data_IF_377516901115
#
_entry.id   IF_377516901115
#
_cell.length_a   1.000
_cell.length_b   1.000
_cell.length_c   1.000
_cell.angle_alpha   90.00
_cell.angle_beta   90.00
_cell.angle_gamma   90.00
#
_symmetry.space_group_name_H-M   'P 1'
#
loop_
_entity.id
_entity.type
_entity.pdbx_description
1 polymer ?
#
# COMPACT_ATOMS: atom_id res chain seq x y z
N UNK A 1 -19.25 -4.77 12.23
CA UNK A 1 -19.18 -4.72 10.87
C UNK A 1 -20.08 -3.74 10.21
N UNK A 2 -19.84 -2.63 9.15
CA UNK A 2 -20.64 -2.06 8.56
C UNK A 2 -20.77 -2.85 7.05
N UNK A 3 -22.35 -2.82 6.66
CA UNK A 3 -22.71 -3.45 5.89
C UNK A 3 -22.07 -2.84 4.37
N UNK A 4 -21.76 -3.03 3.11
CA UNK A 4 -21.42 -2.18 2.19
C UNK A 4 -19.57 -1.84 2.82
N UNK A 5 -19.23 -1.51 3.44
CA UNK A 5 -17.75 -1.34 3.70
C UNK A 5 -16.75 -2.12 3.72
N UNK A 6 -16.11 -2.29 2.68
CA UNK A 6 -15.21 -3.19 2.40
C UNK A 6 -13.26 -3.18 3.16
N UNK A 7 -12.81 -4.14 4.08
CA UNK A 7 -11.45 -3.84 3.92
C UNK A 7 -10.39 -4.45 3.50
N UNK A 8 -9.53 -4.09 2.79
CA UNK A 8 -8.27 -5.19 2.03
C UNK A 8 -7.17 -4.76 1.85
N UNK A 9 -6.26 -6.18 1.68
CA UNK A 9 -5.43 -5.41 1.58
C UNK A 9 -4.35 -5.77 3.11
N UNK A 10 -3.38 -4.74 3.01
CA UNK A 10 -2.13 -5.09 4.68
C UNK A 10 -3.23 -5.09 5.85
N UNK A 11 -3.94 -4.10 5.74
CA UNK A 11 -4.75 -3.95 6.90
C UNK A 11 -5.84 -5.55 7.51
N UNK A 12 -5.70 -5.82 6.68
CA UNK A 12 -6.26 -7.43 6.98
C UNK A 12 -5.70 -8.40 7.56
N UNK A 13 -4.02 -7.90 7.93
CA UNK A 13 -3.40 -8.73 8.61
C UNK A 13 -1.97 -9.19 8.22
N UNK A 14 -2.54 -9.28 6.60
CA UNK A 14 -1.19 -10.03 5.67
C UNK A 14 -0.49 -9.27 4.78
N UNK A 15 0.53 -8.73 4.96
CA UNK A 15 1.08 -7.87 4.36
C UNK A 15 1.80 -8.65 3.09
N UNK A 16 1.45 -9.21 2.23
CA UNK A 16 1.98 -10.04 1.65
C UNK A 16 1.59 -9.56 -0.31
N UNK A 17 1.71 -9.34 -0.70
CA UNK A 17 1.60 -8.61 -2.25
C UNK A 17 0.79 -9.23 -3.10
N UNK A 18 0.60 -10.87 -3.26
CA UNK A 18 -0.33 -11.65 -3.78
C UNK A 18 -1.77 -11.64 -3.02
N UNK A 19 -1.53 -11.58 -1.81
CA UNK A 19 -2.93 -11.52 -0.88
C UNK A 19 -3.17 -9.97 -0.66
N UNK A 20 -2.72 -8.84 -0.89
CA UNK A 20 -3.27 -7.48 -1.51
C UNK A 20 -4.46 -7.53 -2.55
N UNK A 21 -3.40 -8.09 -3.62
CA UNK A 21 -4.02 -8.28 -4.92
C UNK A 21 -5.22 -9.04 -4.88
N UNK A 22 -5.38 -10.17 -3.91
CA UNK A 22 -6.26 -11.19 -3.95
C UNK A 22 -7.98 -10.52 -3.14
N UNK A 23 -7.50 -9.83 -1.64
CA UNK A 23 -8.35 -9.26 -1.35
C UNK A 23 -9.14 -8.13 -1.85
N UNK A 24 -8.62 -7.58 -2.63
CA UNK A 24 -8.96 -6.26 -3.49
C UNK A 24 -9.81 -6.85 -4.35
N UNK A 25 -9.29 -7.81 -5.10
CA UNK A 25 -10.43 -8.29 -6.01
C UNK A 25 -11.52 -9.42 -5.96
N UNK A 26 -11.27 -9.66 -4.68
CA UNK A 26 -12.53 -10.78 -4.28
C UNK A 26 -13.63 -9.87 -3.41
N UNK A 27 -12.90 -8.45 -3.30
CA UNK A 27 -13.64 -7.25 -2.47
C UNK A 27 -14.89 -7.09 -3.28
N UNK A 28 -15.07 -6.83 -4.04
CA UNK A 28 -15.48 -6.39 -5.86
C UNK A 28 -16.32 -7.76 -6.79
N UNK A 29 -15.51 -8.62 -6.17
CA UNK A 29 -16.45 -10.08 -7.10
C UNK A 29 -17.63 -10.07 -5.45
N UNK A 30 -17.28 -10.22 -4.46
CA UNK A 30 -18.56 -10.48 -3.46
C UNK A 30 -19.38 -9.15 -3.51
N UNK A 31 -19.31 -8.27 -3.57
CA UNK A 31 -19.78 -6.67 -4.26
C UNK A 31 -21.22 -7.51 -5.42
N UNK A 32 -20.31 -8.05 -6.25
CA UNK A 32 -21.20 -8.38 -7.19
C UNK A 32 -22.10 -9.05 -7.16
N UNK A 33 -22.11 -10.64 -6.23
CA UNK A 33 -22.59 -11.26 -5.86
C UNK A 33 -23.87 -11.43 -4.62
N UNK A 34 -23.41 -9.80 -3.64
CA UNK A 34 -24.52 -9.59 -2.91
C UNK A 34 -25.58 -9.39 -3.42
N UNK A 35 -26.70 -9.97 -3.18
CA UNK A 35 -28.21 -9.76 -3.79
C UNK A 35 -28.80 -8.63 -2.97
N UNK A 36 -28.04 -7.68 -2.62
CA UNK A 36 -28.35 -6.70 -1.75
C UNK A 36 -28.35 -5.62 -3.05
N UNK A 37 -26.76 -5.76 -3.48
CA UNK A 37 -26.61 -4.79 -4.33
C UNK A 37 -26.75 -4.55 -5.85
N UNK A 38 -28.12 -3.87 -5.53
CA UNK A 38 -28.81 -3.52 -6.84
C UNK A 38 -28.02 -2.57 -7.95
N UNK A 39 -27.87 -2.60 -9.08
CA UNK A 39 -27.40 -2.06 -9.86
C UNK A 39 -28.38 -1.10 -10.46
N UNK A 40 -28.94 -0.14 -8.99
CA UNK A 40 -29.99 0.37 -9.79
C UNK A 40 -29.53 1.90 -10.09
N UNK A 41 -30.05 2.39 -11.60
CA UNK A 41 -29.52 3.56 -12.05
C UNK A 41 -30.61 4.95 -11.33
N UNK A 42 -30.14 5.05 -10.13
CA UNK A 42 -30.52 6.04 -9.29
C UNK A 42 -29.71 7.40 -9.60
N UNK A 43 -29.93 8.57 -8.86
CA UNK A 43 -29.68 9.45 -9.50
C UNK A 43 -27.69 9.51 -9.54
N UNK A 44 -27.59 10.03 -11.13
CA UNK A 44 -26.08 10.22 -11.52
C UNK A 44 -25.30 10.29 -10.33
N UNK A 45 -25.80 11.16 -9.48
CA UNK A 45 -24.80 11.56 -8.16
C UNK A 45 -23.96 10.34 -7.58
N UNK A 46 -24.48 9.29 -7.37
CA UNK A 46 -23.89 8.38 -6.43
C UNK A 46 -23.54 7.32 -7.57
N UNK A 47 -22.16 6.50 -7.25
CA UNK A 47 -21.09 5.86 -7.64
C UNK A 47 -21.67 4.40 -7.16
N UNK A 48 -21.18 3.57 -7.58
CA UNK A 48 -22.01 2.07 -7.71
C UNK A 48 -20.59 1.91 -6.58
N UNK A 49 -19.22 2.30 -6.93
CA UNK A 49 -17.80 1.84 -5.24
C UNK A 49 -17.54 3.38 -5.25
N UNK A 50 -16.42 3.20 -4.82
CA UNK A 50 -15.44 3.93 -3.98
C UNK A 50 -14.28 3.60 -3.23
N UNK A 51 -13.27 3.67 -4.06
CA UNK A 51 -12.14 2.71 -3.61
C UNK A 51 -10.90 3.89 -2.88
N UNK A 52 -10.41 3.91 -1.71
CA UNK A 52 -9.57 4.31 -0.97
C UNK A 52 -8.81 3.99 -0.95
N UNK A 53 -7.61 4.39 -1.83
CA UNK A 53 -6.17 3.75 -2.04
C UNK A 53 -5.45 3.45 -2.98
N UNK A 54 -4.13 3.69 -3.93
CA UNK A 54 -4.21 3.19 -5.20
C UNK A 54 -3.06 2.00 -5.10
N UNK A 55 -2.79 1.56 -3.66
CA UNK A 55 -1.83 0.46 -3.82
C UNK A 55 -2.36 -0.56 -4.58
N UNK A 56 -1.98 -1.91 -4.50
CA UNK A 56 -2.19 -3.17 -5.03
C UNK A 56 -3.28 -3.25 -4.43
N UNK A 57 -3.68 -3.47 -3.62
CA UNK A 57 -5.52 -4.01 -2.92
C UNK A 57 -5.99 -3.29 -3.91
N UNK A 58 -5.64 -1.56 -3.58
CA UNK A 58 -7.09 -0.88 -4.37
C UNK A 58 -6.70 -1.01 -5.81
N UNK A 59 -6.08 -0.99 -6.57
CA UNK A 59 -5.70 -0.90 -8.42
C UNK A 59 -6.34 -2.66 -8.28
N UNK A 60 -6.09 -3.82 -8.02
CA UNK A 60 -6.64 -5.06 -7.77
C UNK A 60 -8.26 -4.57 -8.17
N UNK A 61 -9.09 -3.91 -6.58
CA UNK A 61 -10.23 -3.92 -6.98
C UNK A 61 -10.60 -2.97 -7.91
N UNK A 62 -10.11 -1.95 -7.92
CA UNK A 62 -10.40 -0.81 -9.95
C UNK A 62 -10.86 -1.50 -10.82
N UNK A 63 -9.71 -2.84 -11.13
CA UNK A 63 -9.88 -3.43 -12.16
C UNK A 63 -10.76 -4.86 -12.28
N UNK A 64 -10.95 -5.10 -11.13
CA UNK A 64 -12.27 -5.79 -11.35
C UNK A 64 -13.52 -5.32 -11.33
N UNK A 65 -13.52 -3.48 -11.02
CA UNK A 65 -14.66 -2.59 -10.86
C UNK A 65 -14.85 -2.48 -12.42
N UNK A 66 -14.25 -1.95 -12.71
CA UNK A 66 -13.60 -1.98 -13.97
C UNK A 66 -14.17 -2.95 -15.49
N UNK A 67 -13.84 -4.01 -15.18
CA UNK A 67 -14.02 -5.39 -15.82
C UNK A 67 -15.60 -5.15 -15.87
N UNK A 68 -16.14 -5.02 -14.37
CA UNK A 68 -17.87 -5.54 -14.19
C UNK A 68 -18.97 -4.61 -15.02
N UNK A 69 -17.94 -3.31 -15.02
CA UNK A 69 -18.70 -1.72 -15.83
C UNK A 69 -19.30 -1.29 -13.90
N UNK A 70 -18.77 -1.33 -13.49
CA UNK A 70 -19.61 -0.50 -12.20
C UNK A 70 -18.78 1.24 -12.55
N UNK A 71 -19.88 2.02 -12.35
CA UNK A 71 -18.89 3.36 -11.76
C UNK A 71 -18.64 3.44 -10.96
N UNK A 72 -17.23 4.37 -10.89
CA UNK A 72 -16.70 4.28 -9.53
C UNK A 72 -15.76 5.53 -9.55
N UNK A 73 -15.14 5.70 -8.09
CA UNK A 73 -13.98 6.58 -8.26
C UNK A 73 -13.10 6.35 -7.27
N UNK A 74 -11.79 6.49 -7.48
CA UNK A 74 -10.58 5.64 -6.83
C UNK A 74 -9.80 6.70 -6.24
N UNK A 75 -9.54 6.52 -4.98
CA UNK A 75 -8.51 8.06 -4.41
C UNK A 75 -7.70 7.38 -4.10
N UNK A 76 -6.48 8.30 -3.70
CA UNK A 76 -4.65 8.00 -3.62
C UNK A 76 -4.42 9.37 -2.99
N UNK A 77 -4.09 9.58 -1.71
CA UNK A 77 -3.37 10.47 -1.06
C UNK A 77 -2.05 11.24 -1.50
N UNK A 78 -1.26 10.68 -2.01
CA UNK A 78 -0.10 11.10 -2.05
C UNK A 78 0.09 10.00 -4.11
N UNK A 79 0.87 9.19 -4.16
CA UNK A 79 1.22 8.06 -5.32
C UNK A 79 0.60 7.02 -5.61
N UNK A 80 0.07 6.58 -6.59
CA UNK A 80 -0.18 4.90 -6.98
C UNK A 80 1.10 3.81 -6.35
N UNK A 81 0.94 3.03 -5.72
CA UNK A 81 1.64 1.87 -5.17
C UNK A 81 2.86 2.58 -4.12
N UNK A 82 2.55 3.90 -3.75
CA UNK A 82 3.24 4.24 -2.76
C UNK A 82 4.14 3.69 -2.03
N UNK A 83 4.02 2.38 -1.08
CA UNK A 83 4.42 1.31 -0.35
C UNK A 83 5.70 1.20 -1.44
N UNK A 84 5.80 0.36 -2.64
CA UNK A 84 6.59 -0.35 -3.66
C UNK A 84 7.48 0.74 -4.03
N UNK A 85 6.84 1.61 -4.36
CA UNK A 85 8.32 2.69 -4.99
C UNK A 85 8.32 3.24 -4.07
N UNK A 86 8.58 3.59 -2.65
CA UNK A 86 9.32 3.76 -1.96
C UNK A 86 9.83 2.42 -1.00
N UNK A 87 10.25 1.78 -1.59
CA UNK A 87 11.29 -0.10 -1.07
C UNK A 87 12.67 0.57 -1.45
N UNK A 88 13.35 0.31 -1.02
CA UNK A 88 15.45 0.84 -1.21
C UNK A 88 15.42 0.22 -2.77
N UNK A 89 16.03 0.96 -3.04
CA UNK A 89 16.80 0.56 -4.93
C UNK A 89 17.18 -0.66 -4.90
N UNK A 90 17.03 -1.76 -5.94
CA UNK A 90 17.39 -3.16 -6.35
C UNK A 90 16.52 -4.02 -5.38
N UNK A 91 15.74 -3.42 -4.63
CA UNK A 91 15.37 -4.76 -3.13
C UNK A 91 14.54 -5.85 -3.79
N UNK A 92 15.23 -6.95 -2.80
CA UNK A 92 14.21 -8.12 -3.62
C UNK A 92 13.33 -8.29 -3.35
N UNK A 93 12.18 -8.92 -4.59
CA UNK A 93 10.55 -9.16 -4.17
C UNK A 93 10.54 -10.36 -4.23
N UNK A 94 9.84 -11.07 -2.93
CA UNK A 94 9.47 -12.55 -2.96
C UNK A 94 8.03 -12.07 -3.02
N UNK A 95 7.22 -13.01 -4.11
CA UNK A 95 6.39 -13.21 -4.16
C UNK A 95 5.41 -14.42 -3.77
N UNK A 96 5.68 -14.20 -1.82
CA UNK A 96 5.26 -15.78 -1.28
C UNK A 96 3.54 -16.05 -1.57
N UNK A 97 2.50 -16.53 -1.21
CA UNK A 97 3.02 -18.49 -1.13
C UNK A 97 3.52 -18.37 -2.75
N UNK A 98 4.50 -18.95 -3.44
CA UNK A 98 4.81 -19.19 -5.01
C UNK A 98 3.60 -19.73 -5.64
N UNK A 99 2.87 -20.72 -5.32
CA UNK A 99 1.75 -21.97 -5.87
C UNK A 99 0.44 -20.81 -6.00
N UNK A 100 0.68 -19.87 -4.91
CA UNK A 100 -0.74 -19.12 -4.89
C UNK A 100 -0.76 -18.04 -5.84
N UNK A 101 -2.15 -17.92 -6.72
CA UNK A 101 -2.38 -17.21 -7.61
C UNK A 101 -3.90 -16.66 -6.96
N UNK A 102 -3.38 -15.18 -7.28
CA UNK A 102 -4.54 -13.67 -6.52
C UNK A 102 -5.46 -13.89 -7.80
N UNK A 103 -6.80 -13.68 -6.82
CA UNK A 103 -7.81 -13.59 -7.63
C UNK A 103 -7.74 -12.15 -8.50
N UNK A 104 -8.93 -11.95 -9.57
CA UNK A 104 -8.17 -10.41 -10.70
C UNK A 104 -7.50 -11.29 -11.78
N UNK A 105 -7.15 -9.95 -11.76
CA UNK A 105 -6.05 -9.85 -13.20
C UNK A 105 -4.95 -9.54 -13.24
N UNK A 106 -4.41 -9.11 -11.78
CA UNK A 106 -2.79 -9.12 -11.50
C UNK A 106 -2.09 -9.98 -11.34
N UNK A 107 -0.94 -9.50 -11.61
CA UNK A 107 -0.37 -11.14 -11.86
C UNK A 107 1.79 -10.57 -11.66
N UNK A 108 2.37 -11.22 -10.62
CA UNK A 108 3.64 -10.92 -10.05
C UNK A 108 4.49 -11.55 -10.66
N UNK A 109 5.02 -11.11 -11.29
CA UNK A 109 6.88 -12.14 -11.99
C UNK A 109 7.85 -12.04 -11.55
N UNK A 110 8.30 -10.65 -11.07
CA UNK A 110 8.78 -9.37 -10.90
C UNK A 110 10.05 -9.72 -9.56
N UNK A 111 11.04 -9.91 -10.29
CA UNK A 111 12.13 -10.72 -8.81
C UNK A 111 12.95 -8.96 -8.30
N UNK A 112 12.95 -8.16 -8.44
CA UNK A 112 13.26 -6.91 -7.87
C UNK A 112 12.38 -5.60 -7.93
N UNK A 113 12.49 -4.71 -7.01
CA UNK A 113 11.65 -3.68 -7.03
C UNK A 113 11.33 -2.29 -8.01
N UNK A 114 12.30 -2.58 -9.00
CA UNK A 114 11.92 -1.24 -10.07
C UNK A 114 11.19 -2.48 -11.42
N UNK A 115 11.36 -3.66 -11.49
CA UNK A 115 10.74 -4.12 -12.32
C UNK A 115 9.29 -4.47 -11.98
N UNK A 116 8.68 -4.78 -10.52
CA UNK A 116 7.47 -4.83 -10.12
C UNK A 116 7.30 -3.13 -10.06
N UNK A 117 7.06 -2.53 -9.85
CA UNK A 117 6.86 -0.88 -10.29
C UNK A 117 6.66 -0.51 -11.70
N UNK A 118 7.45 -1.28 -12.73
CA UNK A 118 7.19 -1.29 -14.15
C UNK A 118 5.75 -2.23 -14.53
N UNK A 119 5.72 -3.99 -13.84
CA UNK A 119 5.15 -4.68 -13.68
C UNK A 119 3.14 -4.09 -13.36
N UNK A 120 3.51 -3.41 -12.34
CA UNK A 120 2.50 -2.98 -12.00
C UNK A 120 1.41 -1.51 -12.23
N UNK A 121 2.69 -0.39 -13.10
CA UNK A 121 2.17 0.45 -14.07
C UNK A 121 1.48 -0.08 -14.95
N UNK A 122 2.24 -1.22 -15.73
CA UNK A 122 2.19 -1.69 -16.89
C UNK A 122 0.37 -1.88 -16.90
N UNK A 123 0.29 -3.14 -15.62
CA UNK A 123 -1.22 -4.07 -15.81
C UNK A 123 -2.09 -2.64 -15.20
N UNK A 124 -2.29 -1.48 -15.18
CA UNK A 124 -2.80 -0.27 -14.30
C UNK A 124 -2.98 1.01 -14.87
N UNK A 125 -1.75 1.78 -14.41
CA UNK A 125 -2.26 3.33 -14.97
C UNK A 125 -1.80 3.10 -16.67
N UNK A 126 -1.09 2.50 -17.20
CA UNK A 126 -0.49 2.72 -18.56
C UNK A 126 -2.19 1.85 -19.27
N UNK A 127 -3.16 1.39 -18.56
CA UNK A 127 -4.52 1.01 -18.98
C UNK A 127 -5.34 1.97 -18.69
N UNK A 128 -4.74 2.75 -18.20
CA UNK A 128 -5.80 4.22 -18.29
C UNK A 128 -6.40 4.15 -17.14
N UNK A 129 -6.27 3.28 -16.03
CA UNK A 129 -6.42 3.86 -14.67
C UNK A 129 -5.67 5.32 -14.03
N UNK A 130 -6.45 6.11 -13.75
CA UNK A 130 -6.31 7.53 -13.37
C UNK A 130 -7.06 7.73 -11.68
N UNK A 131 -6.25 7.06 -10.50
CA UNK A 131 -6.71 7.73 -9.31
C UNK A 131 -6.85 9.38 -8.85
N UNK A 132 -7.79 9.55 -8.60
CA UNK A 132 -7.96 11.10 -8.36
C UNK A 132 -7.18 10.83 -7.09
N UNK A 133 -6.07 12.08 -7.14
CA UNK A 133 -5.22 12.13 -5.92
C UNK A 133 -5.78 13.21 -4.98
N UNK A 134 -5.89 12.82 -3.84
CA UNK A 134 -7.36 13.50 -2.93
C UNK A 134 -6.95 12.31 -1.42
N UNK A 135 -6.87 13.10 -0.42
CA UNK A 135 -7.19 12.35 0.97
C UNK A 135 -8.31 12.56 1.17
N UNK A 136 -8.97 10.85 1.79
CA UNK A 136 -10.03 10.67 1.98
C UNK A 136 -10.21 10.87 3.68
N UNK A 137 -10.19 11.76 4.25
CA UNK A 137 -10.28 11.92 5.57
C UNK A 137 -11.41 11.23 6.50
N UNK A 138 -12.36 10.71 5.98
CA UNK A 138 -13.32 10.21 6.86
C UNK A 138 -14.86 9.82 5.95
N UNK A 139 -15.31 8.74 5.83
CA UNK A 139 -16.39 7.87 5.17
C UNK A 139 -17.38 7.40 6.54
N UNK A 140 -18.17 8.23 5.89
CA UNK A 140 -19.83 7.88 6.83
C UNK A 140 -21.04 7.38 6.00
N UNK A 141 -21.61 5.89 7.13
CA UNK A 141 -22.47 5.69 6.37
C UNK A 141 -23.71 6.36 6.67
N UNK A 142 -24.44 6.66 5.39
CA UNK A 142 -26.13 7.75 5.25
C UNK A 142 -27.07 6.86 4.33
N UNK A 143 -28.05 5.68 5.52
CA UNK A 143 -28.65 5.20 4.94
C UNK A 143 -27.91 4.20 3.95
N UNK A 144 -28.92 4.17 2.66
CA UNK A 144 -28.37 2.84 1.70
C UNK A 144 -26.62 3.63 1.07
N UNK A 145 -26.31 4.57 1.43
CA UNK A 145 -25.05 4.77 0.89
C UNK A 145 -24.20 5.40 1.87
N UNK A 146 -22.60 5.69 0.93
CA UNK A 146 -21.76 6.33 2.11
C UNK A 146 -21.23 7.79 1.52
N UNK A 147 -21.02 8.69 2.34
CA UNK A 147 -20.09 9.80 1.83
C UNK A 147 -19.04 9.71 2.26
N UNK A 148 -17.57 9.99 1.57
CA UNK A 148 -16.78 9.79 1.84
C UNK A 148 -16.19 11.93 1.42
N UNK A 149 -15.68 12.05 2.65
CA UNK A 149 -15.42 13.78 3.31
C UNK A 149 -13.53 13.96 2.58
N UNK A 150 -13.68 14.69 1.41
CA UNK A 150 -12.38 15.24 1.28
C UNK A 150 -12.04 16.24 1.25
N UNK A 151 -11.01 16.87 2.18
CA UNK A 151 -10.92 18.71 2.17
C UNK A 151 -10.89 18.99 1.32
N UNK A 152 -11.17 20.45 0.96
CA UNK A 152 -11.43 21.63 -0.13
C UNK A 152 -12.27 21.02 -1.08
N UNK A 153 -13.05 19.73 -1.22
CA UNK A 153 -13.60 19.45 -2.63
C UNK A 153 -15.01 18.88 -2.14
N UNK A 154 -15.83 18.64 -2.56
CA UNK A 154 -17.27 18.27 -2.36
C UNK A 154 -17.23 16.76 -1.73
N UNK A 155 -18.29 16.17 -1.44
CA UNK A 155 -17.99 14.76 -0.67
C UNK A 155 -18.86 14.04 -1.93
N UNK A 156 -18.10 12.75 -2.04
CA UNK A 156 -18.55 11.82 -3.27
C UNK A 156 -19.27 11.18 -2.31
N UNK A 157 -20.66 10.46 -2.87
CA UNK A 157 -21.18 9.76 -2.66
C UNK A 157 -21.07 8.06 -3.48
N UNK A 158 -21.31 7.15 -2.41
CA UNK A 158 -21.01 6.16 -2.97
C UNK A 158 -21.73 4.60 -2.45
N UNK A 159 -22.19 3.88 -3.48
CA UNK A 159 -23.03 2.94 -2.54
C UNK A 159 -22.55 1.81 -1.67
N UNK A 160 -21.08 1.48 -2.31
CA UNK A 160 -19.85 0.38 -1.41
C UNK A 160 -18.60 1.44 -1.46
N UNK A 161 -18.30 0.71 -0.36
CA UNK A 161 -16.75 1.39 0.03
C UNK A 161 -15.63 0.36 -0.19
N UNK A 162 -14.70 0.48 -0.66
CA UNK A 162 -13.31 -0.61 -0.59
C UNK A 162 -12.34 0.26 0.08
N UNK A 163 -11.89 -0.06 1.36
CA UNK A 163 -10.23 0.77 2.29
C UNK A 163 -9.24 0.06 1.89
N UNK A 164 -8.74 0.43 0.57
CA UNK A 164 -7.13 -0.55 0.66
C UNK A 164 -6.32 0.36 1.02
N UNK A 165 -6.12 1.30 2.28
CA UNK A 165 -4.83 2.47 2.50
C UNK A 165 -3.68 1.41 2.77
N UNK A 166 -3.75 0.39 3.15
CA UNK A 166 -2.11 -0.29 3.36
C UNK A 166 -1.92 0.33 4.88
N UNK A 167 -0.71 -0.20 4.90
CA UNK A 167 -0.42 0.14 6.78
C UNK A 167 0.99 1.32 6.58
N UNK A 168 1.64 1.26 5.83
CA UNK A 168 3.10 2.60 5.80
C UNK A 168 2.73 3.83 5.70
N UNK A 169 1.26 4.48 5.79
CA UNK A 169 1.40 6.04 6.00
C UNK A 169 1.41 6.33 7.05
N UNK A 170 2.13 5.98 7.96
CA UNK A 170 2.49 6.78 9.72
C UNK A 170 3.66 5.72 10.01
N UNK A 171 5.20 6.38 10.27
CA UNK A 171 6.11 5.77 10.56
C UNK A 171 6.34 6.23 11.89
N UNK A 172 6.27 5.33 13.07
CA UNK A 172 6.66 6.09 14.14
C UNK A 172 7.73 6.92 14.74
N UNK A 173 7.67 8.24 14.97
CA UNK A 173 8.10 9.28 15.47
C UNK A 173 9.06 8.92 16.78
N UNK A 174 10.52 9.40 16.85
CA UNK A 174 10.84 9.02 17.96
C UNK A 174 10.64 10.14 19.14
N UNK A 175 10.17 10.94 18.87
CA UNK A 175 10.09 12.34 19.60
C UNK A 175 11.24 13.15 20.00
N UNK A 176 12.10 13.29 19.54
CA UNK A 176 13.65 13.34 20.03
C UNK A 176 13.79 15.30 19.39
N UNK A 177 14.67 15.69 19.81
CA UNK A 177 14.95 16.89 19.44
C UNK A 177 15.74 16.71 18.35
N UNK A 178 15.85 17.70 16.66
CA UNK A 178 15.89 17.20 15.56
C UNK A 178 15.84 16.17 14.99
N UNK A 179 14.84 15.30 15.33
CA UNK A 179 14.11 14.22 14.42
C UNK A 179 13.72 14.82 12.65
N UNK A 180 13.26 15.82 12.67
CA UNK A 180 12.94 16.64 11.99
C UNK A 180 13.67 17.23 10.82
N UNK A 181 14.99 17.31 11.13
CA UNK A 181 16.33 17.75 10.28
C UNK A 181 16.29 16.76 9.21
N UNK A 182 16.64 17.47 7.67
CA UNK A 182 16.97 17.18 6.37
C UNK A 182 17.79 16.05 6.35
N UNK A 183 18.98 15.72 7.79
CA UNK A 183 19.23 14.56 7.44
C UNK A 183 18.80 13.17 8.82
N UNK A 184 17.92 13.35 8.75
CA UNK A 184 17.11 12.55 9.71
C UNK A 184 16.00 11.66 8.34
N UNK A 185 15.93 10.67 8.11
CA UNK A 185 15.00 9.90 7.13
C UNK A 185 14.62 8.77 7.82
N UNK A 186 13.03 8.57 7.47
CA UNK A 186 12.28 7.52 8.01
C UNK A 186 12.35 6.27 6.92
N UNK A 187 12.85 6.21 5.82
CA UNK A 187 13.59 5.19 4.96
C UNK A 187 14.30 5.53 4.28
N UNK A 188 14.97 4.30 3.75
CA UNK A 188 16.15 4.02 3.09
C UNK A 188 15.56 4.38 1.49
N UNK A 189 16.18 5.18 0.51
CA UNK A 189 15.67 5.26 -0.69
C UNK A 189 17.01 4.26 -1.63
N UNK A 190 18.40 5.68 -1.40
CA UNK A 190 19.46 4.60 -2.28
C UNK A 190 20.28 4.65 -1.42
N UNK A 191 20.97 3.65 -0.77
CA UNK A 191 22.01 3.10 0.13
C UNK A 191 23.50 3.33 -0.52
N UNK A 192 23.74 3.85 -2.25
CA UNK A 192 24.86 4.55 -1.89
C UNK A 192 25.06 5.96 -2.10
N UNK A 193 23.89 6.78 -1.86
CA UNK A 193 24.00 7.94 -0.85
C UNK A 193 24.34 8.52 0.36
N UNK A 194 24.73 7.23 0.99
CA UNK A 194 25.49 6.77 2.05
C UNK A 194 26.72 6.38 2.19
N UNK A 195 27.31 5.99 1.00
CA UNK A 195 28.75 5.82 0.62
C UNK A 195 29.85 6.53 1.38
N UNK A 196 30.96 6.31 2.21
CA UNK A 196 31.52 6.75 3.38
C UNK A 196 31.13 8.02 4.50
N UNK A 197 29.30 7.89 4.28
CA UNK A 197 29.17 8.60 5.92
C UNK A 197 28.83 7.81 6.71
N UNK A 198 28.76 8.25 8.13
CA UNK A 198 28.57 8.07 9.51
C UNK A 198 26.90 7.55 9.49
N UNK A 199 26.43 6.85 9.30
CA UNK A 199 24.61 6.75 9.36
C UNK A 199 24.46 5.93 11.03
N UNK A 200 23.75 6.63 11.51
CA UNK A 200 22.79 5.57 12.89
C UNK A 200 21.66 5.04 12.20
N UNK A 201 21.54 3.80 12.08
CA UNK A 201 20.07 3.63 12.09
C UNK A 201 19.47 2.95 13.19
N UNK A 202 18.13 3.79 13.64
CA UNK A 202 17.48 3.26 14.50
C UNK A 202 15.79 1.97 14.81
N UNK A 203 16.52 1.38 15.53
CA UNK A 203 15.42 0.41 15.34
C UNK A 203 15.78 -1.25 14.79
N UNK A 204 14.94 -1.88 15.68
CA UNK A 204 15.56 -3.45 14.87
C UNK A 204 14.28 -4.47 14.77
N UNK A 205 13.85 -3.94 13.91
CA UNK A 205 12.62 -5.05 12.73
C UNK A 205 13.62 -5.17 11.50
N UNK A 206 13.25 -6.26 10.68
CA UNK A 206 13.52 -6.30 9.39
C UNK A 206 13.93 -5.18 8.33
N UNK A 207 13.16 -4.10 8.46
CA UNK A 207 13.96 -2.94 7.56
C UNK A 207 14.38 -2.12 8.27
N UNK A 208 15.24 -1.88 9.31
CA UNK A 208 16.43 -1.91 10.27
C UNK A 208 17.48 -2.28 9.61
N UNK A 209 17.29 -3.72 9.75
CA UNK A 209 18.94 -4.50 9.74
C UNK A 209 19.06 -4.55 8.51
N UNK A 210 17.83 -4.44 7.13
CA UNK A 210 18.07 -4.20 5.68
C UNK A 210 18.72 -3.12 5.35
N UNK A 211 18.18 -1.92 6.18
CA UNK A 211 19.21 -0.52 5.66
C UNK A 211 20.57 -0.37 6.27
N UNK A 212 20.50 -1.23 7.36
CA UNK A 212 21.80 -1.09 8.16
C UNK A 212 23.06 -1.99 7.09
N UNK A 213 22.96 -3.27 6.84
CA UNK A 213 22.91 -3.78 5.74
C UNK A 213 23.32 -3.72 4.30
N UNK A 214 22.37 -2.58 4.09
CA UNK A 214 22.71 -2.55 2.46
C UNK A 214 23.22 -0.70 2.83
N UNK A 215 23.52 -0.26 3.63
CA UNK A 215 24.33 0.69 3.26
C UNK A 215 25.43 0.44 4.01
N UNK A 216 25.89 -0.02 4.60
CA UNK A 216 27.56 -1.11 4.77
C UNK A 216 28.09 -1.72 3.58
N UNK A 217 27.31 -2.10 2.95
CA UNK A 217 27.93 -2.96 1.62
C UNK A 217 28.12 -1.83 0.60
N UNK A 218 27.12 -0.57 0.98
CA UNK A 218 27.70 0.49 -0.13
C UNK A 218 28.99 1.08 0.25
N UNK A 219 29.73 0.81 2.05
CA UNK A 219 30.93 1.46 1.70
C UNK A 219 30.73 2.65 3.25
N UNK A 220 28.60 2.41 3.60
CA UNK A 220 29.19 3.84 4.75
C UNK A 220 29.19 3.23 5.99
N UNK A 221 29.22 3.76 6.85
CA UNK A 221 29.81 3.18 8.47
C UNK A 221 28.26 3.27 9.09
N UNK A 222 28.11 2.50 9.66
CA UNK A 222 26.83 2.07 10.35
C UNK A 222 26.86 1.90 11.50
N UNK A 223 25.75 2.41 12.39
CA UNK A 223 25.54 1.91 13.64
C UNK A 223 24.33 1.57 13.96
N UNK A 224 24.14 0.44 14.68
CA UNK A 224 22.57 0.27 14.58
C UNK A 224 22.39 0.50 16.20
N UNK A 225 21.14 1.23 16.21
CA UNK A 225 20.72 1.53 17.77
C UNK A 225 19.36 0.75 18.07
N UNK A 226 19.23 0.19 19.03
CA UNK A 226 17.48 -0.27 19.35
C UNK A 226 17.65 -1.04 20.73
N UNK A 227 16.31 -0.29 21.06
CA UNK A 227 16.20 -0.92 23.06
C UNK A 227 16.48 -1.99 23.49
N UNK A 228 16.65 -2.80 23.04
CA UNK A 228 16.36 -4.37 23.48
C UNK A 228 17.68 -5.36 23.16
N UNK A 229 17.91 -5.85 24.37
CA UNK A 229 19.65 -6.87 24.18
C UNK A 229 19.64 -7.79 23.00
N UNK A 230 18.37 -7.88 22.20
CA UNK A 230 18.79 -9.12 21.55
C UNK A 230 17.95 -8.96 20.38
N UNK A 231 17.54 -9.25 18.84
CA UNK A 231 16.91 -8.95 17.92
C UNK A 231 16.21 -10.64 17.63
N UNK A 232 15.14 -10.67 18.19
CA UNK A 232 14.14 -11.57 18.50
C UNK A 232 12.71 -11.29 17.23
N UNK A 233 13.05 -9.93 16.84
CA UNK A 233 12.17 -9.55 15.37
C UNK A 233 12.06 -9.52 14.23
N UNK A 234 13.57 -9.96 13.56
CA UNK A 234 13.56 -9.56 12.54
C UNK A 234 14.37 -10.96 12.15
N UNK A 235 14.05 -11.15 10.75
CA UNK A 235 14.46 -12.73 10.28
C UNK A 235 16.02 -13.27 10.78
N UNK A 236 16.05 -14.26 10.77
CA UNK A 236 17.23 -15.00 10.95
C UNK A 236 18.86 -14.47 10.68
N UNK A 237 18.26 -14.83 8.54
CA UNK A 237 18.86 -14.25 7.76
C UNK A 237 19.51 -12.59 7.95
N UNK A 238 18.83 -11.65 8.26
CA UNK A 238 18.86 -10.40 8.36
C UNK A 238 20.14 -10.37 9.62
N UNK A 239 19.81 -11.30 10.87
CA UNK A 239 20.39 -10.92 11.90
C UNK A 239 21.99 -11.86 11.59
N UNK A 240 22.08 -13.03 11.06
CA UNK A 240 23.43 -13.43 10.68
C UNK A 240 24.22 -12.40 9.76
N UNK A 241 23.71 -11.46 9.15
CA UNK A 241 24.79 -10.53 8.23
C UNK A 241 24.69 -9.16 8.52
N UNK A 242 24.47 -8.77 10.19
CA UNK A 242 24.67 -7.70 10.37
C UNK A 242 26.23 -7.99 11.56
#
# INVERSE_FOLDING_TARGET
NISGLYVVGDLTGIPLLKFSADTGARAVQHILTDGVFQRDKGPVEIMDLAIVGAGVSGMSATLEARKAGLSFVQFEATEPFSTVVNFPKEKPIYTYPTEMVPAGDMRFVAQIKESLVAELYEQTLAQGIEPTLARVERVEKRGDHFELHIPDRENVKARRVVIGIGRSGNFRKLGVPGEDSVKVFNRLHDPVDFDDKDVLVVGGGDSALEAAIAIAQCGGRVTVSYREPDFFRPKPENVEKL
#
